data_IF_825666797466
#
_entry.id   IF_825666797466
#
_cell.length_a   1.000
_cell.length_b   1.000
_cell.length_c   1.000
_cell.angle_alpha   90.00
_cell.angle_beta   90.00
_cell.angle_gamma   90.00
#
_symmetry.space_group_name_H-M   'P 1'
#
loop_
_entity.id
_entity.type
_entity.pdbx_description
1 polymer ?
#
# COMPACT_ATOMS: atom_id res chain seq x y z
N UNK A 1 34.33 24.83 29.98
CA UNK A 1 32.71 24.99 29.96
C UNK A 1 32.93 24.68 28.53
N UNK A 2 32.59 23.47 27.97
CA UNK A 2 32.54 23.05 26.74
C UNK A 2 30.93 22.40 26.55
N UNK A 3 30.29 23.32 26.20
CA UNK A 3 29.01 22.85 25.43
C UNK A 3 28.87 21.77 24.70
N UNK A 4 28.34 20.46 25.11
CA UNK A 4 27.68 19.47 24.18
C UNK A 4 27.86 19.77 22.92
N UNK A 5 28.37 19.19 21.59
CA UNK A 5 27.35 18.98 20.15
C UNK A 5 26.38 18.29 20.11
N UNK A 6 24.94 19.06 19.72
CA UNK A 6 23.72 18.24 19.69
C UNK A 6 24.16 17.50 18.50
N UNK A 7 23.59 16.35 18.89
CA UNK A 7 23.29 14.94 18.54
C UNK A 7 22.89 15.31 16.47
N UNK A 8 23.40 14.97 15.58
CA UNK A 8 22.70 15.17 14.27
C UNK A 8 22.10 13.90 14.28
N UNK A 9 20.87 14.18 13.30
CA UNK A 9 19.54 13.25 13.21
C UNK A 9 20.38 12.21 12.48
N UNK A 10 20.39 11.11 12.62
CA UNK A 10 21.25 10.08 11.55
C UNK A 10 20.31 10.38 10.48
N UNK A 11 20.64 9.91 9.47
CA UNK A 11 20.19 9.60 8.24
C UNK A 11 19.11 8.25 8.60
N UNK A 12 18.15 8.59 9.02
CA UNK A 12 17.15 7.28 9.11
C UNK A 12 16.73 6.59 7.61
N UNK A 13 16.65 7.36 6.75
CA UNK A 13 16.53 6.59 5.35
C UNK A 13 17.35 5.98 4.67
N UNK A 14 18.47 5.61 5.16
CA UNK A 14 19.78 4.85 4.91
C UNK A 14 19.76 3.52 5.61
N UNK A 15 19.28 2.98 7.09
CA UNK A 15 18.59 1.95 7.65
C UNK A 15 17.67 1.38 7.18
N UNK A 16 16.73 2.05 7.09
CA UNK A 16 15.17 1.88 6.53
C UNK A 16 15.76 0.58 5.02
N UNK A 17 16.36 1.38 4.54
CA UNK A 17 16.90 0.82 2.94
C UNK A 17 17.95 -0.44 3.22
N UNK A 18 18.87 -0.44 3.61
CA UNK A 18 19.30 -1.85 4.19
C UNK A 18 18.94 -2.78 5.05
N UNK A 19 18.17 -2.45 5.61
CA UNK A 19 16.88 -3.52 5.99
C UNK A 19 16.19 -3.96 4.91
N UNK A 20 15.78 -3.38 4.64
CA UNK A 20 14.46 -3.67 3.04
C UNK A 20 15.53 -4.34 1.86
N UNK A 21 16.33 -4.49 2.11
CA UNK A 21 17.79 -4.61 0.76
C UNK A 21 18.28 -6.43 1.25
N UNK A 22 18.16 -6.46 2.91
CA UNK A 22 18.57 -7.35 3.61
C UNK A 22 17.14 -8.58 3.86
N UNK A 23 15.87 -8.03 3.97
CA UNK A 23 15.02 -8.69 3.67
C UNK A 23 14.66 -8.84 2.16
N UNK A 24 14.76 -8.14 1.17
CA UNK A 24 14.35 -8.71 -0.02
C UNK A 24 15.56 -10.29 -0.27
N UNK A 25 17.10 -10.18 0.20
CA UNK A 25 17.41 -11.11 0.26
C UNK A 25 16.81 -12.63 0.70
N UNK A 26 16.28 -12.54 2.23
CA UNK A 26 15.61 -13.46 2.98
C UNK A 26 14.16 -14.16 2.17
N UNK A 27 13.94 -13.54 1.44
CA UNK A 27 12.00 -13.57 0.29
C UNK A 27 12.61 -14.13 -0.53
N UNK A 28 13.98 -13.85 -1.07
CA UNK A 28 14.24 -14.41 -2.58
C UNK A 28 13.70 -13.47 -3.61
N UNK A 29 13.88 -12.37 -3.16
CA UNK A 29 13.43 -10.77 -4.12
C UNK A 29 14.51 -10.80 -4.51
N UNK A 30 15.14 -10.46 -5.81
CA UNK A 30 16.54 -10.77 -6.88
C UNK A 30 16.22 -9.55 -7.43
N UNK A 31 17.43 -8.75 -7.12
CA UNK A 31 17.60 -6.93 -8.26
C UNK A 31 18.87 -7.38 -8.88
N UNK A 32 18.68 -6.78 -10.21
CA UNK A 32 19.84 -6.86 -10.86
C UNK A 32 20.95 -5.85 -10.06
N UNK A 33 22.14 -6.77 -10.60
CA UNK A 33 23.13 -5.93 -10.57
C UNK A 33 23.18 -4.83 -11.27
N UNK A 34 22.92 -4.64 -12.04
CA UNK A 34 22.35 -3.13 -13.16
C UNK A 34 21.21 -1.60 -12.21
N UNK A 35 21.28 -2.10 -11.25
CA UNK A 35 19.99 -1.32 -10.53
C UNK A 35 20.36 -0.97 -8.69
N UNK A 36 20.03 0.04 -8.32
CA UNK A 36 19.70 0.52 -6.85
C UNK A 36 18.99 1.61 -6.46
N UNK A 37 18.26 0.98 -5.63
CA UNK A 37 17.28 1.87 -4.74
C UNK A 37 18.06 3.27 -4.44
N UNK A 38 17.32 4.88 -4.50
CA UNK A 38 17.90 5.35 -3.47
C UNK A 38 16.47 6.96 -3.90
N UNK A 39 16.96 7.31 -2.69
CA UNK A 39 16.32 8.97 -2.66
C UNK A 39 17.36 10.09 -3.42
N UNK A 40 18.56 9.62 -3.47
CA UNK A 40 19.07 10.87 -4.17
C UNK A 40 19.36 10.41 -5.95
N UNK A 41 19.21 12.00 -6.60
CA UNK A 41 18.80 11.26 -8.36
C UNK A 41 17.56 11.12 -8.42
N UNK A 42 16.41 11.02 -7.80
CA UNK A 42 15.22 10.97 -8.22
C UNK A 42 13.85 11.87 -7.73
N UNK A 43 12.72 11.78 -8.53
CA UNK A 43 11.97 12.81 -8.73
C UNK A 43 11.30 13.09 -7.42
N UNK A 44 10.74 12.27 -6.76
CA UNK A 44 10.24 11.77 -5.76
C UNK A 44 9.98 10.83 -4.64
N UNK A 45 10.98 11.20 -3.68
CA UNK A 45 11.64 10.35 -2.53
C UNK A 45 12.35 8.68 -2.82
N UNK A 46 11.83 7.51 -2.63
CA UNK A 46 12.26 6.34 -3.30
C UNK A 46 11.87 6.27 -4.71
N UNK A 47 13.08 5.73 -5.97
CA UNK A 47 13.12 4.82 -6.63
C UNK A 47 14.59 4.52 -6.89
N UNK A 48 14.32 3.79 -8.40
CA UNK A 48 15.00 2.69 -8.97
C UNK A 48 15.87 3.56 -9.68
N UNK A 49 17.07 3.63 -9.48
CA UNK A 49 18.43 4.28 -10.82
C UNK A 49 19.41 2.83 -11.46
N UNK A 50 19.36 3.01 -12.59
CA UNK A 50 20.59 2.62 -13.35
C UNK A 50 21.98 2.93 -13.13
N UNK A 51 22.57 1.95 -12.43
CA UNK A 51 24.22 2.09 -12.13
C UNK A 51 24.96 1.82 -13.47
N UNK A 52 24.79 0.85 -14.54
CA UNK A 52 24.79 0.33 -15.67
C UNK A 52 24.23 0.17 -16.52
N UNK A 53 24.42 0.33 -17.89
CA UNK A 53 23.81 0.15 -19.81
C UNK A 53 22.71 -1.28 -19.13
N UNK A 54 21.13 -0.75 -19.16
CA UNK A 54 20.17 -1.60 -19.58
C UNK A 54 19.62 -1.89 -20.80
N UNK A 55 19.56 -3.49 -21.14
CA UNK A 55 18.95 -3.59 -22.75
C UNK A 55 17.94 -4.35 -22.39
N UNK A 56 17.12 -3.81 -23.12
CA UNK A 56 15.65 -3.96 -23.83
C UNK A 56 15.11 -5.20 -23.62
N UNK A 57 14.18 -5.83 -22.77
CA UNK A 57 13.72 -7.11 -22.42
C UNK A 57 15.06 -7.38 -20.90
N UNK A 58 15.61 -6.92 -20.51
CA UNK A 58 16.39 -7.22 -19.44
C UNK A 58 15.93 -6.85 -18.24
N UNK A 59 15.68 -8.12 -17.11
CA UNK A 59 15.33 -8.08 -15.97
C UNK A 59 15.81 -7.46 -14.87
N UNK A 60 14.83 -6.17 -14.40
CA UNK A 60 15.74 -5.55 -13.15
C UNK A 60 15.69 -6.26 -12.14
N UNK A 61 14.44 -6.83 -11.66
CA UNK A 61 14.41 -7.44 -10.30
C UNK A 61 13.24 -8.68 -10.53
N UNK A 62 12.83 -9.75 -9.84
CA UNK A 62 11.76 -10.41 -9.38
C UNK A 62 11.33 -10.85 -7.93
N UNK A 63 10.00 -10.50 -8.00
CA UNK A 63 9.68 -10.94 -6.61
C UNK A 63 8.59 -12.42 -6.49
N UNK A 64 9.22 -13.21 -5.69
CA UNK A 64 8.28 -14.26 -5.18
C UNK A 64 6.78 -14.15 -4.83
N UNK A 65 5.45 -14.71 -5.43
CA UNK A 65 4.62 -14.54 -5.22
C UNK A 65 4.60 -14.58 -3.10
N UNK A 66 5.12 -15.61 -2.51
CA UNK A 66 4.93 -15.51 -1.34
C UNK A 66 5.28 -14.15 -0.47
N UNK A 67 6.32 -13.36 -1.09
CA UNK A 67 6.48 -12.10 -0.87
C UNK A 67 5.42 -10.67 -0.60
N UNK A 68 4.20 -11.28 -1.88
CA UNK A 68 3.33 -9.99 -1.97
C UNK A 68 2.68 -10.10 -0.53
N UNK A 69 2.41 -8.62 -0.15
CA UNK A 69 1.61 -8.31 0.84
C UNK A 69 -0.08 -8.32 0.27
N UNK A 70 -0.87 -9.31 0.26
CA UNK A 70 -1.76 -9.55 0.29
C UNK A 70 -2.91 -10.22 1.14
N UNK A 71 -4.21 -10.26 1.00
CA UNK A 71 -5.17 -11.05 1.95
C UNK A 71 -5.06 -12.53 2.17
N UNK A 72 -4.22 -13.23 0.94
CA UNK A 72 -4.11 -14.53 0.80
C UNK A 72 -2.69 -14.80 2.11
N UNK A 73 -1.71 -13.92 1.88
CA UNK A 73 -0.18 -14.11 2.21
C UNK A 73 0.08 -13.50 3.85
N UNK A 74 -1.24 -12.79 3.82
CA UNK A 74 -0.63 -12.54 5.13
C UNK A 74 -0.91 -13.48 6.38
N UNK A 75 -0.36 -12.81 7.51
CA UNK A 75 -1.14 -13.67 8.59
C UNK A 75 -2.18 -13.78 9.37
N UNK A 76 -3.38 -12.99 9.01
CA UNK A 76 -4.50 -13.36 9.52
C UNK A 76 -5.86 -13.95 7.92
N UNK A 77 -4.69 -14.56 6.73
CA UNK A 77 -5.67 -14.97 5.46
C UNK A 77 -6.59 -15.82 5.87
N UNK A 78 -6.51 -16.83 7.04
CA UNK A 78 -7.16 -17.86 6.85
C UNK A 78 -8.87 -17.24 7.64
N UNK A 79 -8.41 -16.36 8.30
CA UNK A 79 -10.02 -15.31 8.89
C UNK A 79 -10.25 -15.01 7.91
N UNK A 80 -9.70 -14.09 7.19
CA UNK A 80 -10.01 -13.39 6.04
C UNK A 80 -10.88 -14.09 4.62
N UNK A 81 -10.53 -15.28 4.68
CA UNK A 81 -10.88 -16.26 3.91
C UNK A 81 -12.20 -16.92 4.59
N UNK A 82 -12.22 -17.20 5.70
CA UNK A 82 -13.06 -17.70 6.24
C UNK A 82 -14.59 -16.70 6.32
N UNK A 83 -14.08 -15.17 6.42
CA UNK A 83 -15.95 -14.43 6.91
C UNK A 83 -15.17 -13.71 5.62
N UNK A 84 -15.09 -14.27 4.41
CA UNK A 84 -15.31 -13.19 3.02
C UNK A 84 -16.51 -12.69 2.80
N UNK A 85 -17.31 -13.62 3.23
CA UNK A 85 -19.30 -12.96 2.89
C UNK A 85 -19.20 -11.95 3.41
N UNK A 86 -18.43 -11.67 4.74
CA UNK A 86 -18.71 -9.99 5.54
C UNK A 86 -18.10 -9.10 5.32
N UNK A 87 -16.82 -9.37 4.03
CA UNK A 87 -16.27 -8.26 3.97
C UNK A 87 -16.16 -7.80 2.62
N UNK A 88 -17.53 -8.47 1.81
CA UNK A 88 -18.24 -7.70 0.27
C UNK A 88 -18.38 -6.42 0.61
N UNK A 89 -17.64 -5.58 -0.04
CA UNK A 89 -17.94 -4.45 -0.64
C UNK A 89 -17.71 -3.75 -1.95
N UNK A 90 -18.39 -2.43 -1.96
CA UNK A 90 -18.17 -1.86 -3.22
C UNK A 90 -16.80 -1.68 -4.35
N UNK A 91 -15.98 -1.39 -3.45
CA UNK A 91 -14.45 -2.01 -3.73
C UNK A 91 -13.24 -2.79 -3.98
N UNK A 92 -14.30 -3.99 -3.04
CA UNK A 92 -13.53 -5.26 -3.21
C UNK A 92 -12.10 -4.84 -2.30
N UNK A 93 -12.08 -4.15 -2.20
CA UNK A 93 -10.40 -3.67 -1.27
C UNK A 93 -10.51 -4.24 0.54
N UNK A 94 -12.24 -4.10 1.24
CA UNK A 94 -12.37 -4.17 2.77
C UNK A 94 -10.85 -5.13 3.17
N UNK A 95 -10.66 -6.78 2.58
CA UNK A 95 -10.00 -7.93 2.95
C UNK A 95 -8.47 -7.60 2.92
N UNK A 96 -7.92 -6.51 2.08
CA UNK A 96 -6.20 -6.26 1.63
C UNK A 96 -6.40 -4.87 2.88
N UNK A 97 -7.27 -4.08 2.68
CA UNK A 97 -6.79 -2.67 3.72
C UNK A 97 -7.27 -3.92 5.21
N UNK A 98 -7.35 -4.63 5.42
CA UNK A 98 -8.07 -5.43 6.72
C UNK A 98 -6.41 -6.24 7.11
N UNK A 99 -6.17 -6.59 5.82
CA UNK A 99 -4.78 -6.84 5.79
C UNK A 99 -3.25 -5.99 6.02
N UNK A 100 -3.43 -5.27 5.37
CA UNK A 100 -3.11 -4.13 5.80
C UNK A 100 -2.53 -3.57 7.32
N UNK A 101 -3.54 -2.97 7.64
CA UNK A 101 -4.38 -2.69 9.05
C UNK A 101 -3.43 -3.74 10.24
N UNK A 102 -3.44 -4.90 9.64
CA UNK A 102 -3.13 -5.61 10.66
C UNK A 102 -1.57 -5.50 10.77
N UNK A 103 -0.99 -5.97 9.23
CA UNK A 103 0.74 -6.31 9.46
C UNK A 103 1.18 -4.95 9.54
N UNK A 104 0.57 -3.73 9.46
CA UNK A 104 1.14 -2.32 9.40
C UNK A 104 1.35 -1.77 11.08
N UNK A 105 0.22 -1.98 11.63
CA UNK A 105 0.75 -1.87 13.24
C UNK A 105 0.98 -3.20 14.21
N UNK A 106 1.29 -4.15 13.04
CA UNK A 106 1.86 -5.74 13.89
C UNK A 106 3.43 -5.26 13.86
N UNK A 107 4.35 -5.19 14.79
CA UNK A 107 5.59 -5.26 15.78
C UNK A 107 6.52 -6.73 15.53
N UNK A 108 5.91 -7.60 14.93
CA UNK A 108 6.00 -9.05 14.47
C UNK A 108 5.77 -9.53 12.80
N UNK A 109 5.18 -8.30 12.06
CA UNK A 109 4.84 -8.04 10.74
C UNK A 109 5.91 -8.92 9.73
N UNK A 110 6.20 -9.55 8.61
CA UNK A 110 7.09 -10.45 8.04
C UNK A 110 7.53 -9.57 7.28
N UNK A 111 6.72 -8.30 6.39
CA UNK A 111 6.71 -6.82 5.79
C UNK A 111 7.59 -5.93 6.68
N UNK A 112 7.52 -5.94 7.95
CA UNK A 112 7.92 -4.96 8.59
C UNK A 112 8.91 -4.07 7.86
N UNK A 113 10.08 -4.94 7.37
CA UNK A 113 11.10 -3.75 6.68
C UNK A 113 10.43 -3.38 5.01
N UNK A 114 9.86 -3.55 4.52
CA UNK A 114 8.78 -3.07 3.31
C UNK A 114 8.17 -2.29 4.08
N UNK A 115 7.67 -2.25 5.08
CA UNK A 115 6.81 -1.13 5.33
C UNK A 115 7.21 -0.21 6.16
N UNK A 116 8.59 -0.07 6.60
CA UNK A 116 9.31 0.89 7.05
C UNK A 116 10.04 1.75 6.20
N UNK A 117 9.52 1.61 4.78
CA UNK A 117 9.69 2.49 3.73
C UNK A 117 8.69 3.59 3.39
N UNK A 118 7.94 2.86 3.78
CA UNK A 118 6.76 4.07 3.48
C UNK A 118 6.84 5.32 4.02
N UNK A 119 6.61 6.16 3.53
CA UNK A 119 6.41 7.66 3.92
C UNK A 119 5.59 8.18 4.72
N UNK A 120 5.48 9.29 5.64
CA UNK A 120 4.17 9.29 5.64
C UNK A 120 3.10 9.99 4.87
N UNK A 121 1.81 9.26 5.46
CA UNK A 121 0.73 8.67 4.60
C UNK A 121 0.62 10.02 3.73
N UNK A 122 0.35 11.06 4.74
CA UNK A 122 0.35 12.53 4.17
C UNK A 122 1.12 13.05 3.13
N UNK A 123 2.43 12.77 3.22
CA UNK A 123 3.03 13.11 1.47
C UNK A 123 2.98 12.72 0.97
N UNK A 124 1.41 11.44 0.38
CA UNK A 124 1.24 11.48 -0.48
C UNK A 124 0.06 12.12 -1.58
N UNK A 125 0.31 13.28 -1.24
CA UNK A 125 0.06 14.55 -1.78
C UNK A 125 -1.98 14.23 -2.72
N UNK A 126 -2.42 13.52 -2.14
CA UNK A 126 -3.38 13.28 -2.62
C UNK A 126 -4.59 14.15 -2.73
N UNK A 127 -5.35 14.74 -3.43
CA UNK A 127 -6.21 16.01 -3.11
C UNK A 127 -7.61 15.17 -2.30
N UNK A 128 -7.85 14.09 -1.54
CA UNK A 128 -8.70 13.85 -0.88
C UNK A 128 -8.32 14.00 0.68
N UNK A 129 -7.19 14.57 0.70
CA UNK A 129 -6.53 15.02 2.09
C UNK A 129 -6.21 16.74 2.10
N UNK A 130 -6.65 17.05 1.17
CA UNK A 130 -6.84 18.82 1.36
C UNK A 130 -7.61 19.17 1.85
N UNK A 131 -7.95 20.45 2.32
CA UNK A 131 -9.45 21.32 2.77
C UNK A 131 -10.57 21.47 1.81
N UNK A 132 -11.79 20.90 1.65
CA UNK A 132 -12.62 21.15 0.86
C UNK A 132 -12.64 22.62 0.20
N UNK A 133 -12.14 23.27 0.77
CA UNK A 133 -12.34 24.74 0.43
C UNK A 133 -11.03 25.12 -0.83
N UNK A 134 -10.12 24.16 -0.68
CA UNK A 134 -8.61 24.34 -1.48
C UNK A 134 -9.10 23.27 -2.71
N UNK A 135 -9.63 22.53 -2.37
CA UNK A 135 -9.73 21.51 -3.35
C UNK A 135 -10.91 22.03 -4.29
N UNK A 136 -12.16 22.51 -3.82
CA UNK A 136 -12.78 23.24 -5.12
C UNK A 136 -12.38 24.38 -5.38
N UNK A 137 -11.72 25.40 -4.82
CA UNK A 137 -11.04 26.50 -5.19
C UNK A 137 -10.05 25.96 -6.92
N UNK A 138 -9.44 25.21 -5.84
CA UNK A 138 -8.14 25.07 -6.98
C UNK A 138 -8.56 24.08 -8.27
N UNK A 139 -9.24 22.82 -8.19
CA UNK A 139 -10.17 21.47 -9.05
C UNK A 139 -11.10 22.03 -9.53
N UNK A 140 -11.84 23.25 -9.51
CA UNK A 140 -12.59 23.01 -9.89
C UNK A 140 -13.05 23.13 -11.54
N UNK A 141 -14.07 21.99 -12.04
CA UNK A 141 -14.48 21.69 -13.37
C UNK A 141 -13.27 20.28 -14.11
N UNK A 142 -12.48 19.74 -13.25
CA UNK A 142 -11.48 18.96 -12.81
C UNK A 142 -12.28 17.78 -13.13
N UNK A 143 -13.54 17.70 -12.20
CA UNK A 143 -14.07 16.32 -12.39
C UNK A 143 -13.48 15.46 -10.71
N UNK A 144 -12.22 16.10 -10.65
CA UNK A 144 -11.31 15.44 -9.17
C UNK A 144 -12.27 16.07 -7.89
N UNK A 145 -12.76 17.30 -7.59
CA UNK A 145 -14.02 16.96 -6.31
C UNK A 145 -14.80 16.08 -6.01
N UNK A 146 -15.56 15.88 -7.58
CA UNK A 146 -16.86 15.07 -7.48
C UNK A 146 -16.54 13.77 -7.17
N UNK A 147 -15.36 13.32 -7.95
CA UNK A 147 -14.61 11.81 -7.38
C UNK A 147 -13.82 11.60 -5.83
N UNK A 148 -13.44 12.68 -5.11
CA UNK A 148 -12.81 12.38 -3.81
C UNK A 148 -14.31 12.57 -3.38
N UNK A 149 -15.13 13.81 -3.39
CA UNK A 149 -16.34 13.56 -2.05
C UNK A 149 -16.93 11.99 -2.24
N UNK A 150 -16.99 11.38 -3.54
CA UNK A 150 -17.73 10.19 -3.46
C UNK A 150 -16.79 9.09 -3.06
N UNK A 151 -15.35 9.03 -3.07
CA UNK A 151 -14.47 8.35 -2.59
C UNK A 151 -14.33 8.62 -0.84
N UNK A 152 -14.56 9.62 -0.18
CA UNK A 152 -14.60 9.96 0.96
C UNK A 152 -15.77 9.32 1.98
N UNK A 153 -17.20 9.65 1.16
CA UNK A 153 -18.39 9.23 1.48
C UNK A 153 -18.28 7.57 1.39
N UNK A 154 -17.60 6.78 0.58
CA UNK A 154 -17.49 5.34 -0.07
C UNK A 154 -16.62 4.66 1.30
N UNK A 155 -15.49 5.06 1.81
CA UNK A 155 -14.83 5.27 2.50
C UNK A 155 -14.99 5.04 4.01
N UNK A 156 -16.02 6.36 4.16
CA UNK A 156 -16.86 6.50 5.42
C UNK A 156 -17.75 5.35 5.85
N UNK A 157 -18.44 5.27 4.95
CA UNK A 157 -19.67 4.16 4.91
C UNK A 157 -18.69 2.53 5.09
N UNK A 158 -17.42 1.95 4.15
CA UNK A 158 -17.06 0.76 4.54
C UNK A 158 -16.61 0.38 5.74
N UNK A 159 -15.67 1.64 6.27
CA UNK A 159 -15.48 1.34 7.32
C UNK A 159 -16.29 1.31 8.85
N UNK A 160 -17.92 2.21 8.30
CA UNK A 160 -18.36 2.06 9.70
C UNK A 160 -19.15 0.63 9.66
N UNK A 161 -19.71 0.28 8.17
CA UNK A 161 -20.74 -0.80 8.20
C UNK A 161 -19.76 -1.83 8.57
N UNK A 162 -18.78 -2.21 7.52
CA UNK A 162 -17.82 -3.15 7.90
C UNK A 162 -17.03 -3.58 8.47
N UNK A 163 -16.04 -2.42 8.52
CA UNK A 163 -14.48 -2.81 8.63
C UNK A 163 -14.17 -2.47 10.31
N UNK A 164 -15.27 -1.75 10.71
CA UNK A 164 -15.10 -1.43 12.20
C UNK A 164 -16.05 -2.71 13.11
N UNK A 165 -17.56 -2.86 12.81
CA UNK A 165 -17.84 -3.93 12.95
C UNK A 165 -17.33 -5.75 13.20
N UNK A 166 -16.07 -5.43 12.44
CA UNK A 166 -15.36 -6.68 11.77
C UNK A 166 -13.92 -6.71 13.21
N UNK A 167 -13.40 -5.32 13.08
CA UNK A 167 -12.51 -5.10 13.93
C UNK A 167 -12.85 -5.41 15.45
N UNK A 168 -14.05 -5.03 15.78
CA UNK A 168 -14.82 -4.70 17.21
C UNK A 168 -15.00 -6.30 17.36
N UNK A 169 -15.42 -7.30 16.58
CA UNK A 169 -15.54 -9.32 16.59
C UNK A 169 -14.17 -9.74 16.93
N UNK A 170 -13.35 -8.85 16.39
CA UNK A 170 -11.27 -9.74 16.49
C UNK A 170 -10.87 -8.75 17.53
N UNK A 171 -10.79 -8.68 18.73
CA UNK A 171 -9.97 -7.63 19.25
C UNK A 171 -8.48 -8.18 19.61
N UNK A 172 -7.93 -9.11 19.72
CA UNK A 172 -7.13 -10.10 19.83
C UNK A 172 -6.23 -9.84 18.49
N UNK A 173 -7.02 -9.47 17.32
CA UNK A 173 -6.03 -9.37 15.84
C UNK A 173 -6.07 -7.53 15.94
N UNK A 174 -7.38 -6.81 16.13
CA UNK A 174 -7.25 -5.57 15.65
C UNK A 174 -7.60 -4.78 17.10
N UNK A 175 -6.75 -3.46 17.44
CA UNK A 175 -7.67 -2.77 18.26
C UNK A 175 -8.31 -1.28 17.60
N UNK A 176 -9.23 -0.75 17.74
CA UNK A 176 -9.89 0.04 17.17
C UNK A 176 -9.38 1.38 17.62
N UNK A 177 -9.04 1.46 18.94
CA UNK A 177 -8.23 2.65 19.06
C UNK A 177 -7.04 3.01 17.97
N UNK A 178 -6.61 2.06 17.66
CA UNK A 178 -5.38 2.18 16.02
C UNK A 178 -5.58 2.16 15.36
N UNK A 179 -6.57 1.21 14.70
CA UNK A 179 -7.52 1.27 13.80
C UNK A 179 -8.79 2.00 12.98
N UNK A 180 -7.91 3.16 13.38
CA UNK A 180 -9.05 4.70 13.27
C UNK A 180 -9.59 4.24 11.66
N UNK A 181 -10.65 5.12 11.52
CA UNK A 181 -11.08 5.62 10.32
C UNK A 181 -10.20 6.35 9.60
N UNK A 182 -9.15 7.24 10.50
CA UNK A 182 -7.93 7.73 9.45
C UNK A 182 -7.20 7.12 9.25
N UNK A 183 -6.80 6.33 9.55
CA UNK A 183 -5.62 5.55 9.32
C UNK A 183 -6.21 4.14 8.31
N UNK A 184 -7.20 3.74 8.43
CA UNK A 184 -8.03 3.51 7.10
C UNK A 184 -8.00 3.92 5.96
N UNK A 185 -8.43 5.79 6.04
CA UNK A 185 -8.34 6.62 4.62
C UNK A 185 -7.04 6.41 4.00
N UNK A 186 -5.94 6.72 5.39
CA UNK A 186 -4.80 6.35 4.89
C UNK A 186 -4.14 5.45 4.08
N UNK A 187 -4.86 4.03 3.95
CA UNK A 187 -4.33 3.03 4.05
C UNK A 187 -5.26 3.17 2.36
N UNK A 188 -6.26 3.25 2.36
CA UNK A 188 -6.78 3.07 1.07
C UNK A 188 -6.49 4.25 0.27
N UNK A 189 -5.68 5.23 0.35
CA UNK A 189 -4.66 6.45 -0.63
C UNK A 189 -3.66 5.44 -0.65
N UNK A 190 -2.94 5.06 0.18
CA UNK A 190 -2.29 4.30 -0.14
C UNK A 190 -2.30 2.79 -1.31
N UNK A 191 -3.38 2.49 -1.25
CA UNK A 191 -4.00 1.22 -1.96
C UNK A 191 -3.91 1.92 -3.78
N UNK A 192 -4.57 2.69 -3.64
CA UNK A 192 -4.48 3.87 -5.01
C UNK A 192 -3.28 4.11 -5.87
N UNK A 193 -2.31 4.44 -4.85
CA UNK A 193 -1.22 4.90 -5.22
C UNK A 193 -0.14 3.68 -5.71
N UNK A 194 -0.31 2.79 -5.02
CA UNK A 194 1.10 1.46 -4.88
C UNK A 194 0.53 0.22 -5.06
N UNK A 195 -0.97 0.15 -5.04
CA UNK A 195 -1.37 -1.28 -5.20
C UNK A 195 -1.07 -1.43 -6.77
N UNK A 196 -0.90 -3.18 -7.08
CA UNK A 196 -1.03 -3.46 -8.69
C UNK A 196 -2.27 -4.26 -8.78
N UNK A 197 -3.10 -4.21 -10.00
CA UNK A 197 -4.37 -5.62 -9.95
C UNK A 197 -3.72 -6.18 -11.20
N UNK A 198 -3.51 -7.65 -10.94
CA UNK A 198 -3.20 -8.40 -12.03
C UNK A 198 -4.64 -8.90 -13.14
N UNK A 199 -4.39 -8.56 -14.77
CA UNK A 199 -5.31 -8.77 -15.37
C UNK A 199 -6.40 -10.10 -15.11
N UNK A 200 -7.38 -10.29 -15.47
CA UNK A 200 -7.89 -11.74 -15.48
C UNK A 200 -7.30 -11.96 -16.99
N UNK A 201 -7.66 -13.71 -17.15
CA UNK A 201 -7.14 -13.85 -18.62
C UNK A 201 -8.69 -13.57 -18.91
N UNK A 202 -8.71 -13.43 -20.46
CA UNK A 202 -9.87 -13.37 -21.21
C UNK A 202 -10.05 -14.86 -21.47
N UNK A 203 -11.02 -15.58 -20.84
CA UNK A 203 -11.13 -17.01 -21.17
C UNK A 203 -12.05 -16.66 -22.73
N UNK A 204 -11.04 -17.03 -23.37
CA UNK A 204 -11.18 -17.23 -25.09
C UNK A 204 -12.25 -18.65 -25.69
N UNK A 205 -13.29 -18.46 -25.02
CA UNK A 205 -14.76 -19.22 -25.49
C UNK A 205 -16.02 -19.01 -25.15
N UNK A 206 -16.41 -18.26 -26.16
CA UNK A 206 -17.53 -17.31 -26.59
C UNK A 206 -17.78 -16.78 -27.87
N UNK A 207 -17.06 -17.35 -28.77
CA UNK A 207 -17.58 -16.71 -30.51
C UNK A 207 -17.57 -17.97 -31.15
N UNK A 208 -18.17 -18.73 -30.75
CA UNK A 208 -18.81 -19.90 -31.80
C UNK A 208 -20.05 -20.36 -31.53
N UNK A 209 -21.08 -18.77 -31.79
CA UNK A 209 -22.39 -19.41 -32.57
C UNK A 209 -23.33 -18.44 -32.97
N UNK A 210 -22.99 -18.22 -34.25
CA UNK A 210 -24.65 -17.59 -34.90
C UNK A 210 -24.17 -17.92 -36.72
N UNK A 211 -23.75 -18.54 -37.33
CA UNK A 211 -24.31 -18.88 -38.63
C UNK A 211 -25.40 -19.64 -39.18
N UNK A 212 -26.64 -19.47 -38.80
CA UNK A 212 -27.57 -20.05 -39.84
C UNK A 212 -28.64 -18.07 -40.05
#
# INVERSE_FOLDING_TARGET
>A
MATEAKRQKVDNGSESLQNFLEWCDRVGLVLSSKVFVSKRGTMAAYGMLAKDNIEEGEVLFTIPRPALLHQETTKVSALLNKEKSCLESSSSWVPLLLALLYEYTSSQSHWGPYLSLWSDFRALDHPMFWSKEERDGLLKGTGVPGAVDTDLSNIQREYTDIVLPFILRHPDLWNPNTHTLDLYTQLVAFVMAYSFQEPQKEDEDDDEEEEE
#
